data_IF_209173818644
#
_entry.id   IF_209173818644
#
_cell.length_a   1.000
_cell.length_b   1.000
_cell.length_c   1.000
_cell.angle_alpha   90.00
_cell.angle_beta   90.00
_cell.angle_gamma   90.00
#
_symmetry.space_group_name_H-M   'P 1'
#
loop_
_entity.id
_entity.type
_entity.pdbx_description
1 polymer ?
#
# COMPACT_ATOMS: atom_id res chain seq x y z
N UNK A 1 87.15 75.75 61.68
CA UNK A 1 85.70 75.19 60.94
C UNK A 1 85.57 73.84 60.57
N UNK A 2 84.59 73.43 60.79
CA UNK A 2 84.23 71.81 61.13
C UNK A 2 83.71 71.43 59.21
N UNK A 3 84.33 70.23 59.39
CA UNK A 3 83.72 69.60 57.82
C UNK A 3 82.16 69.26 58.20
N UNK A 4 81.43 68.93 57.07
CA UNK A 4 80.26 67.73 57.24
C UNK A 4 80.13 67.25 55.73
N UNK A 5 80.20 66.25 55.59
CA UNK A 5 80.25 65.40 53.95
C UNK A 5 78.21 65.83 54.29
N UNK A 6 77.91 65.13 52.89
CA UNK A 6 76.73 64.75 52.53
C UNK A 6 76.87 64.12 51.17
N UNK A 7 75.40 63.53 51.60
CA UNK A 7 75.45 61.93 50.51
C UNK A 7 74.86 62.19 49.70
N UNK A 8 74.82 61.38 48.15
CA UNK A 8 74.37 60.91 47.36
C UNK A 8 72.74 60.48 47.81
N UNK A 9 71.84 61.15 46.68
CA UNK A 9 70.50 60.00 47.12
C UNK A 9 69.75 60.13 45.27
N UNK A 10 70.46 59.17 44.79
CA UNK A 10 69.69 59.07 43.69
C UNK A 10 68.22 58.09 43.28
N UNK A 11 66.99 58.77 43.57
CA UNK A 11 65.91 58.27 43.12
C UNK A 11 65.86 56.88 42.41
N UNK A 12 65.73 55.64 42.19
CA UNK A 12 65.64 54.55 41.68
C UNK A 12 63.86 54.39 41.39
N UNK A 13 64.03 55.15 40.61
CA UNK A 13 62.35 55.21 40.12
C UNK A 13 62.05 54.09 38.92
N UNK A 14 62.61 52.66 39.24
CA UNK A 14 62.42 51.74 38.79
C UNK A 14 61.67 50.71 39.21
N UNK A 15 60.76 51.08 40.50
CA UNK A 15 59.72 50.01 40.89
C UNK A 15 58.33 50.10 40.90
N UNK A 16 57.75 50.73 39.52
CA UNK A 16 56.59 50.85 39.64
C UNK A 16 55.92 49.92 37.53
N UNK A 17 56.82 48.78 37.50
CA UNK A 17 56.44 47.75 36.58
C UNK A 17 56.64 46.35 36.51
N UNK A 18 55.55 46.09 38.02
CA UNK A 18 55.81 44.60 38.21
C UNK A 18 54.07 44.51 37.83
N UNK A 19 53.41 45.38 37.38
CA UNK A 19 51.54 45.28 37.35
C UNK A 19 51.69 43.26 36.68
N UNK A 20 50.79 42.72 37.90
CA UNK A 20 50.63 41.26 37.37
C UNK A 20 49.93 40.86 36.58
N UNK A 21 50.30 40.32 35.39
CA UNK A 21 49.59 40.10 34.89
C UNK A 21 48.31 38.90 35.15
N UNK A 22 48.28 38.52 36.53
CA UNK A 22 46.89 37.46 37.28
C UNK A 22 45.23 37.74 36.45
N UNK A 23 45.46 38.75 36.29
CA UNK A 23 44.33 39.26 35.91
C UNK A 23 43.56 38.84 34.33
N UNK A 24 44.58 38.63 33.80
CA UNK A 24 44.43 38.47 32.11
C UNK A 24 44.21 37.23 31.97
N UNK A 25 45.18 36.20 32.66
CA UNK A 25 44.91 34.67 32.42
C UNK A 25 43.41 33.93 33.12
N UNK A 26 43.14 35.15 34.46
CA UNK A 26 41.48 34.03 35.06
C UNK A 26 40.73 34.71 33.83
N UNK A 27 40.47 35.97 33.51
CA UNK A 27 39.26 36.49 32.19
C UNK A 27 39.64 34.90 30.58
N UNK A 28 40.96 34.48 30.51
CA UNK A 28 40.65 34.22 29.27
C UNK A 28 40.24 32.58 29.92
N UNK A 29 40.72 32.30 30.84
CA UNK A 29 40.00 30.64 31.67
C UNK A 29 38.62 30.63 31.61
N UNK A 30 37.57 32.17 32.19
CA UNK A 30 36.02 32.09 32.34
C UNK A 30 36.01 32.36 30.70
N UNK A 31 36.28 32.91 29.99
CA UNK A 31 36.11 33.29 28.44
C UNK A 31 36.35 31.22 28.44
N UNK A 32 36.93 30.63 28.19
CA UNK A 32 37.01 29.26 27.51
C UNK A 32 36.11 28.51 28.10
N UNK A 33 35.75 28.48 29.57
CA UNK A 33 34.44 27.70 30.72
C UNK A 33 33.41 28.00 29.65
N UNK A 34 33.15 29.44 29.49
CA UNK A 34 31.78 29.87 28.84
C UNK A 34 31.43 29.44 27.59
N UNK A 35 32.25 29.16 26.73
CA UNK A 35 32.59 28.81 25.32
C UNK A 35 32.10 27.45 25.48
N UNK A 36 33.05 26.67 26.28
CA UNK A 36 32.94 25.23 26.37
C UNK A 36 31.07 24.81 26.84
N UNK A 37 31.01 25.78 27.69
CA UNK A 37 30.04 25.57 28.19
C UNK A 37 28.11 25.47 27.32
N UNK A 38 28.62 26.59 26.69
CA UNK A 38 27.81 26.53 25.22
C UNK A 38 27.95 25.84 24.52
N UNK A 39 28.62 25.12 24.14
CA UNK A 39 29.15 24.02 22.83
C UNK A 39 28.41 22.97 23.63
N UNK A 40 28.74 22.35 25.12
CA UNK A 40 28.07 21.51 25.24
C UNK A 40 26.50 21.45 25.51
N UNK A 41 25.84 22.80 25.80
CA UNK A 41 24.42 23.02 25.35
C UNK A 41 24.08 23.11 24.26
N UNK A 42 24.91 23.42 23.29
CA UNK A 42 24.36 23.40 21.68
C UNK A 42 24.02 21.54 21.30
N UNK A 43 25.51 20.69 21.63
CA UNK A 43 25.72 19.17 21.55
C UNK A 43 24.18 18.77 21.95
N UNK A 44 23.99 19.07 23.22
CA UNK A 44 22.79 18.64 23.63
C UNK A 44 21.45 18.37 22.93
N UNK A 45 21.07 20.01 22.51
CA UNK A 45 20.39 20.34 21.53
C UNK A 45 20.28 19.35 20.40
N UNK A 46 21.03 19.77 19.89
CA UNK A 46 21.38 19.29 18.61
C UNK A 46 20.83 16.77 18.77
N UNK A 47 21.74 16.74 19.71
CA UNK A 47 21.19 15.12 19.96
C UNK A 47 20.22 14.99 20.12
N UNK A 48 19.05 15.91 21.51
CA UNK A 48 17.68 15.69 21.62
C UNK A 48 17.07 15.95 20.53
N UNK A 49 17.12 16.74 19.27
CA UNK A 49 16.52 17.07 18.09
C UNK A 49 16.32 15.59 17.40
N UNK A 50 17.91 15.10 16.84
CA UNK A 50 18.17 13.64 16.73
C UNK A 50 17.29 12.43 16.72
N UNK A 51 17.19 12.36 18.26
CA UNK A 51 16.63 11.30 19.17
C UNK A 51 15.09 11.39 19.13
N UNK A 52 14.53 12.87 18.91
CA UNK A 52 13.08 12.66 18.39
C UNK A 52 12.76 12.52 16.71
N UNK A 53 13.67 13.09 16.02
CA UNK A 53 13.61 12.76 14.36
C UNK A 53 13.75 11.35 14.40
N UNK A 54 14.60 10.48 14.82
CA UNK A 54 14.85 9.21 14.71
C UNK A 54 13.89 8.36 15.27
N UNK A 55 13.33 8.67 16.14
CA UNK A 55 11.19 7.86 17.18
C UNK A 55 10.60 7.99 16.79
N UNK A 56 10.22 9.42 15.56
CA UNK A 56 9.05 9.63 14.72
C UNK A 56 9.64 8.55 13.30
N UNK A 57 10.80 8.51 12.64
CA UNK A 57 11.17 7.93 11.53
C UNK A 57 10.92 6.34 11.57
N UNK A 58 11.26 5.81 12.73
CA UNK A 58 11.08 4.71 13.64
C UNK A 58 9.79 4.28 13.76
N UNK A 59 9.10 4.72 14.56
CA UNK A 59 7.68 4.88 14.30
C UNK A 59 6.88 5.09 13.33
N UNK A 60 7.08 5.66 12.47
CA UNK A 60 6.50 5.86 11.05
C UNK A 60 6.56 4.29 10.61
N UNK A 61 7.74 4.09 9.91
CA UNK A 61 8.67 2.56 9.47
C UNK A 61 7.72 1.50 10.22
N UNK A 62 7.65 1.34 11.50
CA UNK A 62 6.48 0.21 12.12
C UNK A 62 5.60 0.19 11.61
N UNK A 63 5.00 1.14 11.64
CA UNK A 63 2.93 1.48 11.32
C UNK A 63 3.29 1.37 9.30
N UNK A 64 3.98 1.03 8.71
CA UNK A 64 4.01 0.86 7.38
C UNK A 64 3.62 -0.74 7.19
N UNK A 65 4.96 -1.50 7.59
CA UNK A 65 5.58 -2.38 7.43
C UNK A 65 5.07 -3.51 7.68
N UNK A 66 3.66 -3.60 9.01
CA UNK A 66 3.16 -4.74 9.72
C UNK A 66 1.70 -4.01 10.26
N UNK A 67 0.61 -4.31 10.05
CA UNK A 67 -0.72 -3.54 10.42
C UNK A 67 -0.65 -4.54 12.01
N UNK A 68 0.16 -4.01 13.08
CA UNK A 68 -0.14 -4.70 14.27
C UNK A 68 -0.78 -5.78 14.59
N UNK A 69 -0.72 -6.07 15.88
CA UNK A 69 -1.29 -7.49 16.14
C UNK A 69 -2.47 -7.17 17.03
N UNK A 70 -2.90 -5.70 17.11
CA UNK A 70 -4.45 -4.71 17.74
C UNK A 70 -5.43 -5.24 16.57
N UNK A 71 -6.74 -5.96 17.29
CA UNK A 71 -7.95 -6.64 17.13
C UNK A 71 -8.69 -5.47 15.73
N UNK A 72 -8.65 -4.30 16.06
CA UNK A 72 -9.03 -3.32 15.55
C UNK A 72 -8.51 -2.88 14.39
N UNK A 73 -7.09 -3.04 14.52
CA UNK A 73 -6.32 -2.55 13.44
C UNK A 73 -6.46 -3.38 12.13
N UNK A 74 -6.07 -5.35 12.44
CA UNK A 74 -6.31 -6.06 11.68
C UNK A 74 -7.49 -6.50 10.80
N UNK A 75 -9.29 -5.70 12.02
CA UNK A 75 -10.14 -5.48 11.57
C UNK A 75 -10.62 -4.61 10.32
N UNK A 76 -9.66 -3.56 10.59
CA UNK A 76 -9.85 -2.38 9.71
C UNK A 76 -9.27 -2.54 8.73
N UNK A 77 -8.10 -2.89 8.44
CA UNK A 77 -6.92 -3.20 7.50
C UNK A 77 -7.75 -4.61 6.76
N UNK A 78 -8.43 -5.79 7.25
CA UNK A 78 -9.39 -6.33 6.61
C UNK A 78 -10.21 -5.55 5.32
N UNK A 79 -11.30 -4.64 6.20
CA UNK A 79 -12.41 -4.08 5.68
C UNK A 79 -11.76 -3.12 4.82
N UNK A 80 -11.17 -2.64 5.23
CA UNK A 80 -9.96 -2.09 3.53
C UNK A 80 -9.94 -2.71 2.25
N UNK A 81 -8.98 -3.96 2.78
CA UNK A 81 -9.33 -4.34 1.57
C UNK A 81 -10.82 -5.07 1.35
N UNK A 82 -11.19 -5.24 1.82
CA UNK A 82 -12.70 -5.96 1.08
C UNK A 82 -13.23 -5.11 0.61
N UNK A 83 -13.28 -3.56 1.09
CA UNK A 83 -14.39 -2.31 0.62
C UNK A 83 -13.64 -1.99 -0.75
N UNK A 84 -11.84 -1.41 -0.52
CA UNK A 84 -11.25 -0.60 -1.44
C UNK A 84 -10.97 -1.66 -2.39
N UNK A 85 -9.79 -2.52 -1.64
CA UNK A 85 -9.37 -3.40 -2.41
C UNK A 85 -7.64 -3.17 -1.37
N UNK A 86 -6.97 -4.18 -1.59
CA UNK A 86 -5.39 -4.12 -1.24
C UNK A 86 -4.88 -3.19 -1.75
N UNK A 87 -3.61 -2.66 -1.32
CA UNK A 87 -2.33 -2.56 -2.03
C UNK A 87 -1.66 -3.16 -2.85
N UNK A 88 -1.22 -2.72 -4.02
CA UNK A 88 -0.63 -3.29 -5.34
C UNK A 88 0.53 -3.93 -4.60
N UNK A 89 1.65 -3.25 -3.45
CA UNK A 89 2.17 -4.41 -3.03
C UNK A 89 1.98 -5.60 -2.06
N UNK A 90 0.59 -6.23 -1.62
CA UNK A 90 0.26 -6.90 -0.99
C UNK A 90 0.02 -8.30 -2.45
N UNK A 91 1.05 -8.44 -2.45
CA UNK A 91 0.43 -9.67 -3.67
C UNK A 91 0.16 -11.23 -3.45
N UNK A 92 0.05 -11.11 -2.27
CA UNK A 92 -0.40 -12.42 -1.61
C UNK A 92 -1.97 -12.37 -1.50
N UNK A 93 -2.09 -11.13 -1.49
CA UNK A 93 -3.51 -11.14 -0.84
C UNK A 93 -4.46 -12.03 -2.18
N UNK A 94 -5.37 -12.35 -1.93
CA UNK A 94 -6.77 -13.39 -2.37
C UNK A 94 -7.48 -12.39 -2.80
N UNK A 95 -7.46 -11.15 -2.96
CA UNK A 95 -8.30 -10.08 -2.96
C UNK A 95 -7.50 -8.72 -3.70
N UNK A 96 -6.47 -9.42 -4.35
CA UNK A 96 -5.22 -8.32 -5.08
C UNK A 96 -5.58 -8.33 -6.62
N UNK A 97 -5.70 -7.09 -6.67
CA UNK A 97 -5.84 -6.43 -8.33
C UNK A 97 -7.54 -5.82 -7.67
N UNK A 98 -7.90 -5.63 -6.57
CA UNK A 98 -8.71 -5.07 -6.20
C UNK A 98 -10.48 -5.73 -6.45
N UNK A 99 -10.23 -6.23 -8.03
CA UNK A 99 -11.56 -7.00 -8.74
C UNK A 99 -12.50 -7.40 -7.47
N UNK A 100 -11.89 -8.25 -6.54
CA UNK A 100 -12.95 -9.14 -6.06
C UNK A 100 -13.50 -8.11 -4.37
N UNK A 101 -13.33 -6.28 -4.80
CA UNK A 101 -13.45 -5.82 -3.58
C UNK A 101 -14.86 -4.82 -4.06
N UNK A 102 -15.64 -4.40 -3.04
CA UNK A 102 -16.35 -3.64 -3.70
C UNK A 102 -16.36 -2.74 -4.30
N UNK A 103 -15.55 -1.27 -4.32
CA UNK A 103 -15.81 -0.17 -4.85
C UNK A 103 -15.37 -0.50 -6.40
N UNK A 104 -14.40 -1.33 -6.40
CA UNK A 104 -13.94 -1.43 -7.93
C UNK A 104 -14.97 -2.27 -8.26
N UNK A 105 -16.03 -3.51 -7.85
CA UNK A 105 -17.16 -3.83 -8.66
C UNK A 105 -17.63 -2.82 -8.66
N UNK A 106 -18.44 -1.73 -8.36
CA UNK A 106 -18.89 -0.71 -8.31
C UNK A 106 -19.11 -0.01 -9.04
N UNK A 107 -17.85 0.79 -9.15
CA UNK A 107 -17.62 1.91 -10.21
C UNK A 107 -16.48 1.45 -11.08
N UNK A 108 -16.29 0.05 -11.49
CA UNK A 108 -15.06 -0.41 -12.63
C UNK A 108 -13.49 0.54 -11.83
N UNK A 109 -12.69 -0.18 -12.17
CA UNK A 109 -11.42 0.40 -12.60
C UNK A 109 -11.00 1.62 -13.57
N UNK A 110 -11.98 1.88 -14.55
CA UNK A 110 -11.74 2.69 -15.95
C UNK A 110 -12.10 4.02 -15.38
N UNK A 111 -12.19 4.89 -16.43
CA UNK A 111 -12.69 6.08 -16.91
C UNK A 111 -13.63 6.25 -17.74
N UNK A 112 -14.60 5.37 -18.31
CA UNK A 112 -15.49 4.94 -19.14
C UNK A 112 -16.47 4.42 -18.45
N UNK A 113 -17.59 4.42 -18.18
CA UNK A 113 -18.63 4.20 -17.30
C UNK A 113 -19.36 2.94 -18.60
N UNK A 114 -19.17 1.93 -18.65
CA UNK A 114 -19.94 0.79 -19.40
C UNK A 114 -19.04 0.21 -20.60
N UNK A 115 -18.78 -0.87 -20.42
CA UNK A 115 -19.35 -1.60 -21.90
C UNK A 115 -19.87 -3.22 -21.69
N UNK A 116 -19.24 -4.14 -20.41
CA UNK A 116 -19.94 -5.12 -19.72
C UNK A 116 -19.65 -6.14 -20.90
N UNK A 117 -18.67 -6.29 -21.12
CA UNK A 117 -18.60 -8.17 -21.78
C UNK A 117 -17.92 -9.05 -20.60
N UNK A 118 -18.98 -9.32 -19.70
CA UNK A 118 -18.97 -10.22 -18.64
C UNK A 118 -18.19 -11.61 -18.69
N UNK A 119 -17.84 -12.69 -18.26
CA UNK A 119 -17.08 -14.05 -18.15
C UNK A 119 -17.80 -14.86 -19.13
N UNK A 120 -18.16 -14.94 -20.51
CA UNK A 120 -18.91 -15.78 -20.85
C UNK A 120 -18.26 -17.32 -21.11
N UNK A 121 -19.44 -18.48 -20.89
CA UNK A 121 -18.34 -19.39 -20.77
C UNK A 121 -19.46 -20.38 -21.82
N UNK A 122 -18.89 -21.75 -21.80
CA UNK A 122 -19.59 -22.84 -22.96
C UNK A 122 -19.33 -24.25 -22.25
N UNK A 123 -20.03 -25.83 -22.54
CA UNK A 123 -19.86 -26.41 -22.10
C UNK A 123 -19.15 -27.04 -23.34
N UNK A 124 -17.81 -27.68 -23.46
CA UNK A 124 -17.36 -28.21 -24.15
C UNK A 124 -17.88 -29.59 -24.50
N UNK A 125 -17.73 -30.26 -25.78
CA UNK A 125 -17.75 -31.92 -25.76
C UNK A 125 -17.75 -32.94 -24.79
N UNK A 126 -16.81 -33.03 -24.07
CA UNK A 126 -16.30 -33.69 -22.59
C UNK A 126 -16.69 -33.33 -21.48
N UNK A 127 -17.77 -32.10 -21.22
CA UNK A 127 -18.71 -31.86 -20.26
C UNK A 127 -18.18 -30.45 -19.63
N UNK A 128 -16.56 -30.26 -19.84
CA UNK A 128 -16.11 -29.08 -18.85
C UNK A 128 -16.59 -27.90 -19.12
N UNK A 129 -15.98 -27.12 -18.72
CA UNK A 129 -16.74 -25.30 -18.13
C UNK A 129 -15.57 -24.83 -18.99
N UNK A 130 -15.72 -24.71 -20.52
CA UNK A 130 -14.64 -23.63 -21.41
C UNK A 130 -15.00 -22.04 -21.47
N UNK A 131 -14.08 -21.44 -22.13
CA UNK A 131 -14.38 -19.92 -22.07
C UNK A 131 -14.64 -19.55 -23.70
N UNK A 132 -15.18 -18.62 -23.69
CA UNK A 132 -16.09 -18.72 -25.16
C UNK A 132 -16.68 -17.17 -25.12
N UNK A 133 -15.23 -15.72 -25.14
CA UNK A 133 -15.53 -14.64 -25.10
C UNK A 133 -15.87 -13.72 -26.39
N UNK A 134 -15.58 -14.56 -27.81
CA UNK A 134 -15.79 -14.32 -28.76
C UNK A 134 -17.26 -14.90 -29.84
N UNK A 135 -18.09 -15.31 -28.74
CA UNK A 135 -19.24 -15.98 -28.64
C UNK A 135 -19.40 -16.80 -30.22
N UNK A 136 -18.01 -17.74 -30.39
CA UNK A 136 -17.49 -18.30 -31.82
C UNK A 136 -18.48 -20.40 -31.47
N UNK A 137 -18.74 -20.47 -30.07
CA UNK A 137 -19.14 -21.65 -29.19
C UNK A 137 -17.53 -22.29 -29.68
N UNK A 138 -16.40 -22.24 -29.69
CA UNK A 138 -15.30 -23.08 -29.41
C UNK A 138 -14.57 -22.33 -28.34
N UNK A 139 -13.78 -22.99 -27.65
CA UNK A 139 -12.59 -22.97 -26.27
C UNK A 139 -11.65 -21.94 -26.89
N UNK A 140 -11.85 -20.72 -26.31
CA UNK A 140 -11.04 -19.78 -26.82
C UNK A 140 -9.40 -19.89 -25.81
N UNK A 141 -9.49 -21.64 -24.76
CA UNK A 141 -8.31 -21.61 -24.68
C UNK A 141 -7.46 -22.23 -25.45
N UNK A 142 -8.02 -22.55 -26.79
CA UNK A 142 -7.26 -23.61 -27.92
C UNK A 142 -7.12 -22.55 -28.97
N UNK A 143 -8.30 -21.42 -29.36
CA UNK A 143 -7.94 -20.38 -30.39
C UNK A 143 -6.91 -19.17 -30.01
N UNK A 144 -5.47 -19.58 -30.37
CA UNK A 144 -4.23 -18.21 -29.77
C UNK A 144 -4.44 -17.45 -30.89
N UNK A 145 -5.39 -16.24 -31.25
CA UNK A 145 -5.77 -15.51 -32.22
C UNK A 145 -5.62 -14.53 -31.75
N UNK A 146 -6.12 -13.88 -30.81
CA UNK A 146 -5.85 -12.49 -30.34
C UNK A 146 -4.91 -12.22 -29.27
N UNK A 147 -3.92 -12.71 -28.91
CA UNK A 147 -2.89 -12.62 -27.85
C UNK A 147 -3.92 -13.26 -25.82
N UNK A 148 -5.27 -13.53 -26.43
CA UNK A 148 -6.26 -14.10 -25.65
C UNK A 148 -5.29 -15.94 -25.02
N UNK A 149 -3.94 -15.90 -24.98
CA UNK A 149 -3.83 -17.25 -24.46
C UNK A 149 -3.66 -16.99 -22.70
N UNK A 150 -4.15 -18.38 -22.54
CA UNK A 150 -4.90 -18.76 -21.31
C UNK A 150 -6.30 -17.89 -20.88
N UNK A 151 -7.30 -17.85 -21.63
CA UNK A 151 -8.50 -17.56 -21.13
C UNK A 151 -9.13 -17.85 -20.02
N UNK A 152 -8.65 -19.81 -19.65
CA UNK A 152 -9.39 -20.18 -19.00
C UNK A 152 -8.98 -20.15 -17.27
N UNK A 153 -7.90 -19.07 -17.55
CA UNK A 153 -7.62 -18.44 -15.66
C UNK A 153 -8.69 -17.56 -15.22
N UNK A 154 -9.36 -17.53 -15.92
CA UNK A 154 -10.17 -15.86 -15.55
C UNK A 154 -11.48 -16.71 -15.40
N UNK A 155 -11.77 -18.30 -15.08
CA UNK A 155 -12.62 -19.26 -14.31
C UNK A 155 -12.11 -19.37 -12.92
N UNK A 156 -10.44 -18.92 -12.33
CA UNK A 156 -10.54 -18.32 -11.17
C UNK A 156 -10.96 -18.08 -10.50
N UNK A 157 -10.65 -17.94 -8.81
CA UNK A 157 -11.28 -17.79 -7.92
C UNK A 157 -10.45 -16.50 -7.31
N UNK A 158 -9.30 -16.38 -7.79
CA UNK A 158 -8.03 -16.32 -6.42
C UNK A 158 -7.04 -15.60 -7.85
N UNK A 159 -7.54 -14.49 -8.11
CA UNK A 159 -6.04 -13.38 -8.90
C UNK A 159 -4.88 -12.97 -8.46
N UNK A 160 -4.48 -13.34 -7.01
CA UNK A 160 -3.44 -13.39 -6.30
C UNK A 160 -2.35 -13.89 -7.16
N UNK A 161 -1.15 -13.09 -7.44
CA UNK A 161 0.24 -13.76 -8.16
C UNK A 161 0.67 -14.27 -7.60
N UNK A 162 0.28 -14.80 -6.11
CA UNK A 162 0.78 -16.16 -5.58
C UNK A 162 0.39 -17.72 -6.48
N UNK A 163 -1.30 -17.12 -6.72
CA UNK A 163 -1.98 -18.52 -6.87
C UNK A 163 -1.41 -18.70 -8.11
N UNK A 164 -1.09 -17.81 -9.36
CA UNK A 164 -0.21 -17.93 -10.66
C UNK A 164 1.35 -18.18 -10.57
N UNK A 165 1.80 -18.50 -9.38
CA UNK A 165 3.52 -19.00 -9.95
C UNK A 165 4.24 -17.77 -9.81
N UNK A 166 3.75 -16.16 -9.67
CA UNK A 166 4.24 -15.14 -9.16
C UNK A 166 4.54 -14.23 -10.15
N UNK A 167 3.09 -14.62 -11.24
CA UNK A 167 3.20 -13.34 -12.10
C UNK A 167 1.58 -13.42 -12.80
N UNK A 168 1.02 -12.60 -12.89
CA UNK A 168 -0.40 -12.41 -13.49
C UNK A 168 -0.67 -12.87 -14.65
N UNK A 169 -1.27 -13.88 -15.00
CA UNK A 169 -1.61 -14.21 -16.42
C UNK A 169 -2.21 -13.22 -16.92
N UNK A 170 -2.13 -13.29 -17.99
CA UNK A 170 -2.36 -11.76 -19.64
C UNK A 170 -3.74 -11.80 -18.74
N UNK A 171 -4.46 -12.89 -19.11
CA UNK A 171 -5.64 -12.22 -19.13
C UNK A 171 -6.41 -12.08 -17.89
N UNK A 172 -5.75 -12.40 -16.58
CA UNK A 172 -6.00 -11.61 -15.37
C UNK A 172 -4.89 -10.04 -15.10
N UNK A 173 -4.34 -9.22 -16.15
CA UNK A 173 -4.32 -8.06 -15.81
C UNK A 173 -5.54 -6.99 -16.01
N UNK A 174 -5.42 -6.30 -15.27
CA UNK A 174 -6.34 -5.06 -15.21
C UNK A 174 -7.24 -4.70 -16.15
N UNK A 175 -6.22 -4.63 -17.52
CA UNK A 175 -6.58 -3.98 -18.99
C UNK A 175 -7.18 -5.04 -19.72
N UNK A 176 -7.44 -5.85 -19.00
CA UNK A 176 -7.54 -7.65 -20.00
C UNK A 176 -9.01 -7.96 -19.16
N UNK A 177 -9.00 -8.19 -18.45
CA UNK A 177 -9.96 -8.56 -17.58
C UNK A 177 -11.25 -8.34 -18.41
N UNK A 178 -12.13 -8.66 -18.49
CA UNK A 178 -13.48 -8.94 -19.50
C UNK A 178 -14.64 -8.03 -18.10
N UNK A 179 -14.36 -6.43 -18.26
CA UNK A 179 -14.82 -5.69 -16.95
C UNK A 179 -16.45 -5.91 -16.75
N UNK A 180 -16.21 -7.14 -15.29
CA UNK A 180 -17.76 -6.97 -15.27
C UNK A 180 -18.09 -5.94 -14.19
N UNK A 181 -17.92 -4.87 -14.43
CA UNK A 181 -18.92 -3.74 -13.71
C UNK A 181 -20.55 -4.10 -13.90
N UNK A 182 -20.76 -5.00 -13.79
CA UNK A 182 -22.59 -5.01 -14.05
C UNK A 182 -22.95 -4.21 -13.14
N UNK A 183 -23.87 -3.84 -13.23
CA UNK A 183 -24.60 -2.84 -11.78
C UNK A 183 -24.71 -3.64 -10.57
N UNK A 184 -24.70 -3.26 -9.72
CA UNK A 184 -25.08 -3.99 -8.55
C UNK A 184 -26.31 -4.58 -7.66
N UNK A 185 -26.68 -4.37 -8.89
CA UNK A 185 -28.58 -5.32 -8.99
C UNK A 185 -28.52 -6.19 -9.43
N UNK A 186 -27.76 -6.97 -10.70
CA UNK A 186 -27.09 -8.33 -10.98
C UNK A 186 -26.28 -8.79 -10.62
N UNK A 187 -26.54 -10.24 -10.25
CA UNK A 187 -25.68 -11.43 -9.70
C UNK A 187 -24.97 -12.06 -10.68
N UNK A 188 -24.30 -11.86 -10.65
CA UNK A 188 -23.03 -12.17 -12.29
C UNK A 188 -22.31 -13.36 -11.42
N UNK A 189 -21.40 -14.44 -12.16
CA UNK A 189 -20.17 -15.19 -11.81
C UNK A 189 -19.17 -14.85 -11.58
N UNK A 190 -18.97 -12.99 -11.85
CA UNK A 190 -18.44 -11.92 -11.52
C UNK A 190 -18.27 -11.49 -10.12
N UNK A 191 -19.67 -11.22 -9.24
CA UNK A 191 -20.01 -10.63 -8.18
C UNK A 191 -19.55 -11.64 -7.19
N UNK A 192 -18.96 -11.16 -6.13
CA UNK A 192 -18.94 -12.26 -5.07
C UNK A 192 -20.05 -11.88 -3.75
N UNK A 193 -20.43 -10.95 -3.71
CA UNK A 193 -20.96 -10.47 -2.83
C UNK A 193 -22.73 -10.31 -2.68
N UNK A 194 -23.61 -10.72 -3.61
CA UNK A 194 -24.65 -10.77 -4.41
C UNK A 194 -25.31 -11.65 -4.74
N UNK A 195 -26.32 -12.39 -3.81
CA UNK A 195 -26.94 -13.54 -3.85
C UNK A 195 -28.07 -12.77 -5.33
N UNK A 196 -28.71 -13.73 -6.37
CA UNK A 196 -30.23 -13.50 -6.60
C UNK A 196 -30.92 -13.65 -6.15
N UNK A 197 -32.15 -13.01 -5.44
CA UNK A 197 -33.27 -13.60 -4.82
C UNK A 197 -34.57 -12.75 -5.25
N UNK A 198 -35.06 -14.10 -6.36
CA UNK A 198 -36.28 -13.63 -6.93
C UNK A 198 -37.07 -14.44 -7.36
N UNK A 199 -38.02 -14.77 -8.48
CA UNK A 199 -38.98 -15.65 -9.40
C UNK A 199 -38.12 -16.00 -10.45
N UNK A 200 -38.49 -17.04 -10.69
CA UNK A 200 -38.15 -18.25 -11.31
C UNK A 200 -39.47 -18.76 -12.27
N UNK A 201 -39.84 -19.21 -13.86
CA UNK A 201 -41.01 -19.87 -14.02
C UNK A 201 -40.45 -21.03 -14.03
N UNK A 202 -41.25 -22.09 -13.08
CA UNK A 202 -40.99 -23.47 -12.75
C UNK A 202 -42.13 -24.10 -14.02
N UNK A 203 -41.95 -23.99 -14.77
CA UNK A 203 -43.52 -24.46 -16.05
C UNK A 203 -44.19 -23.24 -15.74
N UNK A 204 -45.64 -23.36 -15.79
CA UNK A 204 -46.68 -22.31 -15.21
C UNK A 204 -46.77 -21.41 -14.31
N UNK A 205 -45.53 -22.47 -12.73
CA UNK A 205 -45.78 -21.35 -11.90
C UNK A 205 -44.70 -20.39 -11.71
N UNK A 206 -45.02 -19.31 -10.80
CA UNK A 206 -43.76 -18.56 -10.44
C UNK A 206 -43.31 -19.25 -8.65
N UNK A 207 -41.82 -19.53 -8.76
CA UNK A 207 -41.27 -20.10 -7.76
C UNK A 207 -39.96 -19.09 -7.25
N UNK A 208 -39.91 -19.06 -6.21
CA UNK A 208 -38.82 -18.32 -5.16
C UNK A 208 -37.62 -19.16 -5.39
N UNK A 209 -36.60 -17.91 -5.96
CA UNK A 209 -35.51 -18.78 -6.36
C UNK A 209 -34.31 -18.13 -5.67
N UNK A 210 -33.41 -18.51 -4.72
CA UNK A 210 -32.41 -17.46 -4.54
C UNK A 210 -31.20 -18.39 -5.17
N UNK A 211 -30.27 -17.97 -5.88
CA UNK A 211 -29.12 -18.45 -6.54
C UNK A 211 -28.21 -17.47 -5.98
N UNK A 212 -26.89 -18.24 -5.16
CA UNK A 212 -25.79 -17.74 -4.97
C UNK A 212 -24.79 -16.71 -5.98
N UNK A 213 -24.36 -16.25 -6.25
CA UNK A 213 -23.10 -15.83 -7.39
C UNK A 213 -22.43 -16.41 -7.94
N UNK A 214 -21.95 -17.49 -7.05
CA UNK A 214 -20.76 -18.42 -8.06
C UNK A 214 -21.22 -19.19 -8.33
N UNK A 215 -22.90 -19.58 -8.54
CA UNK A 215 -23.41 -21.03 -9.14
C UNK A 215 -24.38 -20.38 -10.05
N UNK A 216 -24.03 -20.41 -11.48
CA UNK A 216 -24.98 -19.67 -11.90
C UNK A 216 -25.33 -21.09 -13.33
N UNK A 217 -25.85 -22.16 -13.37
CA UNK A 217 -26.34 -22.55 -14.64
C UNK A 217 -26.77 -22.28 -15.99
N UNK A 218 -27.39 -21.09 -15.98
CA UNK A 218 -27.98 -20.10 -16.58
C UNK A 218 -27.23 -19.25 -17.50
N UNK A 219 -26.12 -19.44 -17.31
CA UNK A 219 -25.03 -18.55 -17.89
C UNK A 219 -23.97 -19.60 -18.91
N UNK A 220 -24.26 -20.72 -18.59
CA UNK A 220 -23.77 -21.77 -19.49
C UNK A 220 -24.40 -22.00 -21.07
N UNK A 221 -23.65 -21.60 -21.63
CA UNK A 221 -24.27 -21.66 -23.00
C UNK A 221 -23.95 -22.77 -24.01
N UNK A 222 -25.05 -23.45 -24.24
CA UNK A 222 -24.72 -24.85 -25.46
C UNK A 222 -23.80 -24.50 -26.51
N UNK A 223 -23.10 -25.26 -26.87
CA UNK A 223 -22.28 -25.83 -27.79
C UNK A 223 -22.33 -25.44 -29.02
N UNK A 224 -23.52 -25.95 -29.49
CA UNK A 224 -24.01 -26.33 -30.95
C UNK A 224 -25.15 -25.18 -30.88
N UNK A 225 -25.77 -24.76 -30.51
CA UNK A 225 -26.93 -23.52 -30.34
C UNK A 225 -26.27 -21.65 -29.91
N UNK A 226 -25.70 -22.01 -28.95
CA UNK A 226 -24.66 -20.39 -28.13
C UNK A 226 -25.76 -19.92 -27.77
N UNK A 227 -26.80 -20.21 -27.43
CA UNK A 227 -27.51 -20.00 -26.85
C UNK A 227 -27.80 -20.58 -25.14
#
# INVERSE_FOLDING_TARGET
MKFTCMKQTTHNDSRLQQQSRRGSTLLIVIALLAMLSLLGVVFYTFAAQEESSAQYFAEAAVNEADPGLDADVLFNWGLRQLIVGPDDQLYNSALHGSWHSMLPKMFGPDVHPFNGQGINVIMDSSGNIAIDQNFDGIDDSTQGGLGLAANQDLLSLNHSRAAHGGTLPFALRAENIPEPDVDYTSPDINNLFLAYDGYTIDGSNLRRVVIPSFLRPQFLRDTSSGA
#
